data_IF_260105051834
#
_entry.id   IF_260105051834
#
_cell.length_a   1.000
_cell.length_b   1.000
_cell.length_c   1.000
_cell.angle_alpha   90.00
_cell.angle_beta   90.00
_cell.angle_gamma   90.00
#
_symmetry.space_group_name_H-M   'P 1'
#
loop_
_entity.id
_entity.type
_entity.pdbx_description
1 polymer ?
#
# COMPACT_ATOMS: atom_id res chain seq x y z
N UNK A 1 -4.04 6.18 -35.77
CA UNK A 1 -3.83 6.95 -34.49
C UNK A 1 -5.03 7.93 -34.28
N UNK A 2 -5.33 8.72 -35.99
CA UNK A 2 -6.43 9.62 -35.95
C UNK A 2 -8.00 8.85 -36.03
N UNK A 3 -8.01 7.80 -36.58
CA UNK A 3 -9.37 6.88 -36.57
C UNK A 3 -9.58 5.80 -35.65
N UNK A 4 -8.30 5.66 -34.63
CA UNK A 4 -8.49 4.74 -33.47
C UNK A 4 -9.32 5.74 -32.70
N UNK A 5 -8.59 7.14 -32.68
CA UNK A 5 -9.12 7.74 -31.46
C UNK A 5 -10.97 8.58 -31.88
N UNK A 6 -11.08 8.66 -33.13
CA UNK A 6 -12.73 8.57 -33.53
C UNK A 6 -13.78 7.49 -32.79
N UNK A 7 -13.08 5.87 -33.50
CA UNK A 7 -13.50 4.94 -32.87
C UNK A 7 -13.76 4.85 -31.64
N UNK A 8 -12.78 5.38 -30.87
CA UNK A 8 -12.59 5.31 -29.53
C UNK A 8 -13.75 6.23 -28.91
N UNK A 9 -13.98 7.73 -29.83
CA UNK A 9 -14.45 8.40 -29.49
C UNK A 9 -16.32 8.12 -29.62
N UNK A 10 -16.56 7.17 -30.76
CA UNK A 10 -17.44 6.90 -31.12
C UNK A 10 -18.12 5.68 -30.16
N UNK A 11 -17.64 5.21 -29.51
CA UNK A 11 -17.74 3.82 -28.70
C UNK A 11 -17.90 3.90 -27.49
N UNK A 12 -17.06 5.91 -27.01
CA UNK A 12 -17.48 6.35 -25.58
C UNK A 12 -18.91 7.18 -26.05
N UNK A 13 -19.37 7.39 -26.88
CA UNK A 13 -20.41 8.27 -27.16
C UNK A 13 -21.35 7.37 -27.33
N UNK A 14 -21.81 5.88 -27.49
CA UNK A 14 -22.46 4.94 -27.76
C UNK A 14 -22.93 3.79 -26.50
N UNK A 15 -21.90 4.00 -25.72
CA UNK A 15 -22.92 3.67 -24.11
C UNK A 15 -22.16 4.45 -23.09
N UNK A 16 -22.81 4.97 -22.33
CA UNK A 16 -22.24 6.43 -21.19
C UNK A 16 -21.56 5.34 -19.97
N UNK A 17 -21.98 3.61 -20.13
CA UNK A 17 -21.53 2.87 -18.90
C UNK A 17 -19.99 3.02 -18.92
N UNK A 18 -19.09 2.51 -20.23
CA UNK A 18 -18.36 2.23 -20.96
C UNK A 18 -17.28 3.75 -20.56
N UNK A 19 -17.89 4.70 -20.82
CA UNK A 19 -17.47 5.80 -21.00
C UNK A 19 -17.27 6.46 -19.37
N UNK A 20 -18.44 6.13 -18.75
CA UNK A 20 -18.33 6.36 -17.13
C UNK A 20 -17.19 5.50 -15.99
N UNK A 21 -17.36 4.20 -16.38
CA UNK A 21 -16.52 3.22 -15.63
C UNK A 21 -14.77 3.42 -16.12
N UNK A 22 -14.72 3.99 -17.21
CA UNK A 22 -13.14 4.51 -17.51
C UNK A 22 -12.78 5.47 -17.24
N UNK A 23 -13.91 6.75 -17.51
CA UNK A 23 -13.28 7.83 -16.74
C UNK A 23 -13.01 7.74 -15.32
N UNK A 24 -14.06 6.96 -14.34
CA UNK A 24 -13.42 6.83 -13.44
C UNK A 24 -12.45 5.56 -12.67
N UNK A 25 -12.01 4.74 -13.10
CA UNK A 25 -10.64 4.14 -13.86
C UNK A 25 -9.53 5.14 -14.04
N UNK A 26 -9.25 5.85 -14.93
CA UNK A 26 -8.57 6.88 -15.23
C UNK A 26 -8.28 7.92 -14.09
N UNK A 27 -9.45 8.11 -13.40
CA UNK A 27 -9.84 9.12 -11.88
C UNK A 27 -8.91 8.60 -10.91
N UNK A 28 -9.35 7.29 -10.56
CA UNK A 28 -8.73 7.18 -9.25
C UNK A 28 -7.09 6.17 -9.59
N UNK A 29 -6.88 5.90 -10.92
CA UNK A 29 -5.57 5.74 -11.26
C UNK A 29 -4.89 7.06 -11.15
N UNK A 30 -5.06 8.57 -11.31
CA UNK A 30 -4.63 9.71 -10.91
C UNK A 30 -4.64 9.73 -9.49
N UNK A 31 -5.99 9.80 -9.24
CA UNK A 31 -5.59 10.18 -7.63
C UNK A 31 -4.75 9.35 -6.78
N UNK A 32 -4.70 7.79 -7.12
CA UNK A 32 -4.01 7.16 -6.46
C UNK A 32 -2.45 7.16 -6.55
N UNK A 33 -1.96 7.98 -8.08
CA UNK A 33 -0.62 8.23 -8.36
C UNK A 33 -0.33 9.47 -8.19
N UNK A 34 -0.85 10.37 -7.68
CA UNK A 34 -0.79 11.74 -7.56
C UNK A 34 -0.12 11.92 -5.78
N UNK A 35 -1.18 11.07 -5.06
CA UNK A 35 -1.03 10.63 -3.66
C UNK A 35 -0.08 10.31 -3.44
N UNK A 36 0.81 9.01 -4.24
CA UNK A 36 2.17 8.65 -3.87
C UNK A 36 3.11 9.28 -4.72
N UNK A 37 2.86 10.36 -5.56
CA UNK A 37 4.24 11.16 -5.94
C UNK A 37 4.12 12.58 -4.80
N UNK A 38 2.95 12.87 -4.37
CA UNK A 38 2.80 14.09 -3.41
C UNK A 38 3.84 13.51 -2.23
N UNK A 39 4.18 12.41 -2.15
CA UNK A 39 4.70 11.55 -0.87
C UNK A 39 6.33 11.41 -1.33
N UNK A 40 6.32 11.46 -2.64
CA UNK A 40 7.81 11.12 -3.24
C UNK A 40 8.25 9.46 -2.62
N UNK A 41 6.90 8.44 -3.03
CA UNK A 41 7.26 7.27 -3.00
C UNK A 41 8.43 6.64 -4.21
N UNK A 42 8.06 7.11 -4.94
CA UNK A 42 8.84 6.74 -6.64
C UNK A 42 10.71 7.14 -5.94
N UNK A 43 11.42 7.87 -5.08
CA UNK A 43 12.33 8.06 -4.70
C UNK A 43 13.13 6.85 -4.13
N UNK A 44 12.06 6.22 -3.00
CA UNK A 44 12.70 4.58 -2.51
C UNK A 44 13.18 3.61 -3.73
N UNK A 45 12.72 4.13 -5.40
CA UNK A 45 13.24 2.92 -6.38
C UNK A 45 14.54 3.56 -6.77
N UNK A 46 15.25 4.87 -6.47
CA UNK A 46 16.80 5.39 -6.19
C UNK A 46 17.56 4.04 -5.68
N UNK A 47 17.07 3.30 -4.46
CA UNK A 47 18.09 2.39 -3.62
C UNK A 47 18.11 1.03 -4.44
N UNK A 48 19.10 0.64 -4.11
CA UNK A 48 19.74 -0.51 -4.93
C UNK A 48 18.94 -2.03 -4.48
N UNK A 49 18.76 -1.78 -2.52
CA UNK A 49 18.37 -2.94 -1.58
C UNK A 49 16.92 -3.00 -2.14
N UNK A 50 16.15 -1.79 -2.15
CA UNK A 50 14.66 -1.85 -2.72
C UNK A 50 14.39 -2.93 -4.45
N UNK A 51 15.40 -2.09 -5.21
CA UNK A 51 14.99 -2.69 -6.55
C UNK A 51 15.12 -4.28 -6.73
N UNK A 52 16.63 -4.97 -5.32
CA UNK A 52 16.73 -5.99 -5.63
C UNK A 52 15.26 -6.76 -5.19
N UNK A 53 15.17 -6.14 -4.04
CA UNK A 53 13.80 -6.96 -2.71
C UNK A 53 12.68 -6.57 -3.95
N UNK A 54 12.26 -6.06 -5.14
CA UNK A 54 11.29 -5.77 -6.05
C UNK A 54 11.59 -6.84 -6.96
N UNK A 55 12.80 -6.86 -7.63
CA UNK A 55 13.30 -7.88 -8.45
C UNK A 55 12.41 -9.42 -8.01
N UNK A 56 13.63 -9.24 -6.91
CA UNK A 56 13.19 -10.83 -6.07
C UNK A 56 11.46 -11.04 -6.36
N UNK A 57 10.62 -10.43 -5.34
CA UNK A 57 9.57 -10.54 -5.60
C UNK A 57 8.68 -10.94 -6.61
N UNK A 58 9.11 -9.50 -7.30
CA UNK A 58 8.38 -9.76 -8.74
C UNK A 58 8.55 -11.32 -9.61
N UNK A 59 9.79 -11.59 -9.19
CA UNK A 59 10.17 -12.73 -9.62
C UNK A 59 9.51 -14.03 -9.00
N UNK A 60 9.87 -14.08 -7.89
CA UNK A 60 8.97 -14.94 -7.12
C UNK A 60 7.42 -15.04 -7.50
N UNK A 61 6.46 -13.81 -7.68
CA UNK A 61 5.67 -13.97 -8.25
C UNK A 61 5.65 -14.49 -9.33
N UNK A 62 6.33 -14.42 -10.51
CA UNK A 62 6.30 -14.70 -12.04
C UNK A 62 6.38 -16.04 -11.98
N UNK A 63 7.27 -17.03 -10.99
CA UNK A 63 7.60 -18.18 -11.07
C UNK A 63 6.15 -18.85 -10.14
N UNK A 64 5.83 -18.52 -9.57
CA UNK A 64 4.30 -18.89 -8.55
C UNK A 64 3.45 -18.28 -9.48
N UNK A 65 3.31 -17.60 -10.45
CA UNK A 65 2.35 -17.81 -11.44
C UNK A 65 1.94 -18.69 -12.52
N UNK A 66 3.67 -19.51 -12.94
CA UNK A 66 4.22 -19.58 -13.68
C UNK A 66 3.78 -21.56 -13.65
N UNK A 67 4.15 -21.49 -12.15
CA UNK A 67 3.71 -23.18 -11.93
C UNK A 67 2.12 -23.08 -11.64
N UNK A 68 1.51 -21.86 -11.42
CA UNK A 68 0.15 -21.98 -11.00
C UNK A 68 -0.86 -23.03 -12.83
N UNK A 69 -0.40 -22.93 -13.86
CA UNK A 69 -0.61 -22.91 -15.57
C UNK A 69 -0.57 -24.46 -15.43
N UNK A 70 -0.21 -25.26 -14.47
CA UNK A 70 0.05 -26.22 -13.84
C UNK A 70 -0.53 -27.17 -13.27
N UNK A 71 -1.71 -26.88 -12.16
CA UNK A 71 -2.53 -26.78 -11.65
C UNK A 71 -3.88 -27.40 -12.19
N UNK A 72 -4.52 -28.72 -12.12
CA UNK A 72 -5.51 -29.71 -12.25
C UNK A 72 -7.02 -29.19 -11.79
N UNK A 73 -6.88 -28.56 -10.04
CA UNK A 73 -7.65 -28.88 -9.53
C UNK A 73 -7.72 -26.79 -9.18
N UNK A 74 -8.82 -26.83 -9.07
CA UNK A 74 -9.40 -25.61 -8.72
C UNK A 74 -8.84 -24.81 -7.19
N UNK A 75 -9.04 -25.30 -6.28
CA UNK A 75 -8.39 -25.99 -5.10
C UNK A 75 -7.46 -25.06 -4.95
N UNK A 76 -6.49 -25.70 -6.06
CA UNK A 76 -5.11 -25.97 -5.79
C UNK A 76 -4.47 -24.44 -6.81
N UNK A 77 -5.41 -24.56 -8.12
CA UNK A 77 -5.31 -23.05 -8.78
C UNK A 77 -5.90 -22.02 -7.83
N UNK A 78 -6.27 -21.79 -7.30
CA UNK A 78 -6.96 -20.32 -6.32
C UNK A 78 -5.94 -20.42 -5.16
N UNK A 79 -5.09 -21.61 -4.58
CA UNK A 79 -4.26 -21.15 -3.74
C UNK A 79 -2.82 -20.53 -4.57
N UNK A 80 -2.37 -20.97 -5.84
CA UNK A 80 -1.23 -20.65 -6.41
C UNK A 80 -1.83 -19.16 -6.88
N UNK A 81 -2.78 -19.10 -7.22
CA UNK A 81 -3.26 -17.55 -7.77
C UNK A 81 -3.09 -16.76 -6.02
N UNK A 82 -3.75 -16.87 -5.24
CA UNK A 82 -3.38 -16.01 -4.13
C UNK A 82 -1.94 -16.35 -3.47
N UNK A 83 -1.24 -17.34 -3.93
CA UNK A 83 0.53 -17.50 -3.60
C UNK A 83 1.02 -16.46 -5.06
N UNK A 84 1.16 -15.86 -5.75
CA UNK A 84 1.76 -15.29 -6.49
C UNK A 84 1.11 -13.87 -6.99
N UNK A 85 0.10 -13.73 -6.14
CA UNK A 85 -0.27 -12.34 -5.61
C UNK A 85 0.28 -11.59 -4.76
N UNK A 86 0.35 -12.14 -3.79
CA UNK A 86 1.06 -12.08 -2.12
C UNK A 86 2.00 -11.22 -2.00
N UNK A 87 3.13 -11.56 -2.80
CA UNK A 87 4.38 -10.83 -2.84
C UNK A 87 4.08 -9.42 -3.37
N UNK A 88 3.42 -9.07 -4.52
CA UNK A 88 3.04 -7.60 -5.01
C UNK A 88 2.27 -7.32 -3.72
N UNK A 89 0.92 -7.63 -3.42
CA UNK A 89 0.30 -7.05 -2.22
C UNK A 89 0.90 -6.71 -1.31
N UNK A 90 2.24 -7.23 -0.97
CA UNK A 90 3.33 -6.90 0.42
C UNK A 90 4.04 -5.96 -0.57
N UNK A 91 4.44 -5.24 -1.75
CA UNK A 91 5.33 -4.68 -2.21
C UNK A 91 4.01 -3.54 -2.25
N UNK A 92 3.08 -3.40 -2.63
CA UNK A 92 2.07 -2.27 -2.82
C UNK A 92 1.58 -1.50 -1.55
N UNK A 93 1.23 -2.66 -0.53
CA UNK A 93 0.81 -2.14 0.68
C UNK A 93 2.35 -1.75 1.55
N UNK A 94 3.22 -1.86 1.24
CA UNK A 94 4.85 -1.88 1.95
C UNK A 94 5.52 -0.42 1.45
N UNK A 95 5.35 -0.04 0.08
CA UNK A 95 6.31 1.45 -0.35
C UNK A 95 5.66 2.14 -1.10
N UNK A 96 4.10 1.67 -1.47
CA UNK A 96 3.15 2.64 -2.38
C UNK A 96 2.99 2.83 -3.61
N UNK A 97 1.79 3.16 -3.76
CA UNK A 97 1.12 3.15 -5.83
C UNK A 97 2.26 3.47 -6.61
N UNK A 98 3.21 4.10 -6.63
CA UNK A 98 4.87 3.86 -7.63
C UNK A 98 5.28 2.72 -7.65
N UNK A 99 5.54 2.14 -6.57
CA UNK A 99 6.25 0.55 -6.37
C UNK A 99 5.22 -0.27 -6.83
N UNK A 100 3.94 -0.17 -6.36
CA UNK A 100 3.04 -1.13 -6.95
C UNK A 100 3.01 -1.32 -8.33
N UNK A 101 2.94 0.09 -9.06
CA UNK A 101 2.83 -0.04 -10.99
C UNK A 101 4.08 -0.31 -11.12
N UNK A 102 5.11 -0.08 -10.98
CA UNK A 102 6.34 -0.65 -10.73
C UNK A 102 6.71 -1.81 -11.00
N UNK A 103 6.08 -2.84 -9.68
CA UNK A 103 6.06 -4.47 -10.03
C UNK A 103 4.68 -4.53 -11.03
N UNK A 104 3.99 -3.93 -11.06
CA UNK A 104 3.33 -4.40 -12.13
C UNK A 104 3.92 -4.39 -13.61
N UNK A 105 4.19 -3.29 -13.85
CA UNK A 105 4.81 -2.88 -15.59
C UNK A 105 6.19 -4.38 -15.83
N UNK A 106 6.94 -4.34 -14.47
CA UNK A 106 7.70 -5.88 -14.55
C UNK A 106 7.05 -6.80 -14.60
N UNK A 107 6.43 -7.43 -14.03
CA UNK A 107 5.11 -8.52 -14.25
C UNK A 107 4.67 -8.96 -15.35
N UNK A 108 4.11 -7.29 -16.05
CA UNK A 108 3.77 -7.12 -17.48
C UNK A 108 4.50 -7.54 -18.75
N UNK A 109 6.05 -7.30 -18.07
CA UNK A 109 7.04 -7.62 -19.19
C UNK A 109 7.31 -8.89 -19.06
N UNK A 110 7.22 -9.87 -18.22
CA UNK A 110 7.45 -11.10 -18.00
C UNK A 110 6.14 -12.27 -18.41
N UNK A 111 4.98 -11.30 -18.48
CA UNK A 111 3.87 -12.07 -18.98
C UNK A 111 4.04 -11.87 -20.15
N UNK A 112 4.19 -12.38 -21.44
CA UNK A 112 4.25 -11.91 -22.84
C UNK A 112 3.58 -13.44 -23.54
N UNK A 113 2.27 -12.94 -23.97
CA UNK A 113 1.41 -11.47 -24.34
C UNK A 113 1.18 -10.96 -23.28
N UNK A 114 1.18 -9.50 -22.86
CA UNK A 114 0.69 -8.59 -22.04
C UNK A 114 -0.80 -8.67 -22.35
N UNK A 115 -1.62 -8.33 -21.31
CA UNK A 115 -3.35 -7.99 -21.75
C UNK A 115 -3.85 -7.29 -20.61
N UNK A 116 -5.18 -7.44 -21.03
CA UNK A 116 -6.24 -6.90 -19.89
C UNK A 116 -6.16 -7.35 -18.53
N UNK A 117 -5.18 -8.29 -18.22
CA UNK A 117 -5.26 -9.19 -16.92
C UNK A 117 -3.87 -7.89 -16.42
N UNK A 118 -2.93 -7.87 -17.19
CA UNK A 118 -1.54 -7.11 -16.29
C UNK A 118 -2.19 -6.00 -16.45
N UNK A 119 -3.13 -5.13 -16.94
CA UNK A 119 -3.50 -4.10 -16.86
C UNK A 119 -4.50 -3.94 -15.62
N UNK A 120 -5.51 -4.50 -14.87
CA UNK A 120 -5.93 -4.74 -14.37
C UNK A 120 -5.09 -4.82 -12.77
N UNK A 121 -4.38 -5.84 -13.08
CA UNK A 121 -3.28 -5.84 -12.06
C UNK A 121 -2.52 -4.52 -11.63
N UNK A 122 -1.90 -3.91 -12.54
CA UNK A 122 -1.62 -2.33 -12.59
C UNK A 122 -2.44 -1.78 -11.55
N UNK A 123 -3.87 -1.42 -11.85
CA UNK A 123 -4.65 -0.81 -11.60
C UNK A 123 -4.93 -1.36 -9.99
N UNK A 124 -5.02 -2.58 -9.73
CA UNK A 124 -5.08 -2.92 -8.56
C UNK A 124 -4.28 -2.64 -7.39
N UNK A 125 -2.68 -3.07 -8.07
CA UNK A 125 -1.76 -2.65 -7.21
C UNK A 125 -1.66 -0.79 -6.85
N UNK A 126 -2.00 -0.46 -7.69
CA UNK A 126 -1.78 1.45 -7.73
C UNK A 126 -2.90 1.45 -6.80
N UNK A 127 -4.08 1.05 -6.50
CA UNK A 127 -5.42 1.43 -5.73
C UNK A 127 -4.79 1.05 -4.53
N UNK A 128 -4.32 -0.71 -3.85
CA UNK A 128 -3.62 -0.71 -3.23
C UNK A 128 -2.91 -0.28 -2.65
N UNK A 129 -1.61 0.45 -3.09
CA UNK A 129 -0.83 1.61 -2.82
C UNK A 129 -1.41 2.70 -2.10
N UNK A 130 -2.37 3.09 -2.38
CA UNK A 130 -2.89 4.72 -2.22
C UNK A 130 -3.32 4.06 -0.70
N UNK A 131 -4.30 3.12 -0.69
CA UNK A 131 -5.21 2.85 0.56
C UNK A 131 -3.98 2.33 1.80
N UNK A 132 -2.94 1.64 1.09
CA UNK A 132 -2.07 1.42 2.06
C UNK A 132 -1.54 2.82 2.86
N UNK A 133 -1.86 3.95 2.55
CA UNK A 133 -1.40 5.54 2.82
C UNK A 133 -2.34 5.66 4.43
N UNK A 134 -3.32 5.54 4.47
CA UNK A 134 -4.51 5.30 5.53
C UNK A 134 -5.38 4.77 4.87
N UNK A 135 -6.14 3.67 5.47
CA UNK A 135 -5.39 2.59 7.34
C UNK A 135 -4.08 1.70 6.57
N UNK A 136 -3.41 1.92 7.37
CA UNK A 136 -1.56 1.59 7.01
C UNK A 136 -1.50 -0.20 7.57
N UNK A 137 -1.34 -0.93 7.34
CA UNK A 137 -0.77 -1.96 8.02
C UNK A 137 0.15 -2.27 8.65
N UNK A 138 1.21 -1.17 8.78
CA UNK A 138 2.27 -1.04 9.92
C UNK A 138 1.71 -0.32 11.18
N UNK A 139 -0.26 -0.31 11.66
CA UNK A 139 -0.71 0.01 12.77
C UNK A 139 -1.20 -0.47 13.35
N UNK A 140 -2.10 -1.41 12.15
CA UNK A 140 -3.34 -2.60 12.54
C UNK A 140 -2.71 -3.86 11.59
N UNK A 141 -2.86 -5.24 11.76
CA UNK A 141 -2.83 -6.74 11.53
C UNK A 141 -3.92 -6.53 10.01
N UNK A 142 -5.47 -5.79 10.75
CA UNK A 142 -6.53 -6.42 9.62
C UNK A 142 -6.31 -5.73 8.60
N UNK A 143 -5.77 -4.36 8.43
CA UNK A 143 -5.29 -3.42 7.43
C UNK A 143 -4.95 -3.79 6.00
N UNK A 144 -4.05 -4.54 6.11
CA UNK A 144 -4.02 -5.27 4.63
C UNK A 144 -4.30 -6.15 4.34
N UNK A 145 -5.67 -7.19 4.72
CA UNK A 145 -6.72 -7.51 4.04
C UNK A 145 -7.70 -6.56 3.35
N UNK A 146 -8.26 -5.66 4.12
CA UNK A 146 -9.25 -4.67 4.05
C UNK A 146 -8.53 -3.84 2.86
N UNK A 147 -7.74 -3.41 2.63
CA UNK A 147 -7.55 -3.05 1.90
C UNK A 147 -7.13 -3.44 0.30
N UNK A 148 -6.70 -5.13 0.97
CA UNK A 148 -6.34 -5.41 -0.73
C UNK A 148 -8.29 -6.30 -1.42
N UNK A 149 -9.27 -5.99 0.35
CA UNK A 149 -10.69 -6.42 -0.72
C UNK A 149 -11.00 -5.20 -1.35
N UNK A 150 -11.01 -3.94 -0.57
CA UNK A 150 -11.31 -2.86 -1.31
C UNK A 150 -10.60 -2.47 -2.55
N UNK A 151 -9.21 -2.96 -2.64
CA UNK A 151 -8.78 -2.17 -4.03
C UNK A 151 -9.47 -3.21 -5.14
N UNK A 152 -9.40 -4.79 -5.11
CA UNK A 152 -9.83 -5.73 -5.66
C UNK A 152 -11.69 -5.26 -6.21
N UNK A 153 -12.68 -4.54 -5.13
CA UNK A 153 -13.62 -3.79 -5.10
C UNK A 153 -13.67 -2.91 -6.25
N UNK A 154 -12.72 -1.84 -5.91
CA UNK A 154 -12.64 -0.88 -6.84
C UNK A 154 -11.74 -1.03 -8.35
N UNK A 155 -11.37 -2.00 -8.82
CA UNK A 155 -10.81 -1.89 -9.25
C UNK A 155 -11.53 -3.19 -10.44
N UNK A 156 -12.38 -3.93 -10.11
CA UNK A 156 -13.47 -4.67 -11.01
C UNK A 156 -14.65 -3.64 -11.22
N UNK A 157 -15.36 -2.98 -10.21
CA UNK A 157 -16.51 -1.35 -10.87
C UNK A 157 -16.20 -1.45 -11.24
N UNK A 158 -14.83 -0.38 -11.85
CA UNK A 158 -14.61 0.53 -12.42
C UNK A 158 -13.37 -0.36 -13.82
N UNK A 159 -12.56 -0.24 -13.67
CA UNK A 159 -11.90 -1.19 -15.56
C UNK A 159 -12.39 -2.44 -15.46
N UNK A 160 -12.51 -3.23 -14.50
CA UNK A 160 -12.90 -4.92 -14.43
C UNK A 160 -13.97 -4.71 -15.62
N UNK A 161 -15.16 -3.39 -15.08
CA UNK A 161 -16.38 -3.22 -15.89
C UNK A 161 -16.53 -2.95 -17.15
N UNK A 162 -14.94 -1.92 -17.47
CA UNK A 162 -14.57 -1.72 -18.54
C UNK A 162 -14.06 -2.57 -19.98
N UNK A 163 -13.29 -3.76 -19.22
CA UNK A 163 -12.44 -4.73 -19.74
C UNK A 163 -13.89 -5.90 -20.08
N UNK A 164 -14.82 -6.18 -19.21
CA UNK A 164 -15.43 -6.89 -19.64
C UNK A 164 -16.78 -6.54 -20.89
N UNK A 165 -16.68 -5.06 -21.04
CA UNK A 165 -17.73 -4.58 -21.56
C UNK A 165 -16.87 -4.57 -23.39
N UNK A 166 -15.44 -4.09 -23.32
CA UNK A 166 -14.83 -4.35 -24.10
C UNK A 166 -14.77 -5.93 -24.83
N UNK A 167 -14.74 -6.67 -24.16
CA UNK A 167 -14.51 -8.45 -24.46
C UNK A 167 -15.69 -8.83 -25.08
N UNK A 168 -16.63 -8.41 -23.92
CA UNK A 168 -17.65 -9.47 -24.34
C UNK A 168 -19.59 -8.86 -25.00
N UNK A 169 -19.22 -7.16 -25.12
CA UNK A 169 -20.34 -6.27 -25.56
C UNK A 169 -21.08 -5.97 -25.10
N UNK A 170 -21.15 -6.51 -22.98
CA UNK A 170 -22.44 -6.26 -22.37
C UNK A 170 -21.94 -6.81 -21.02
N UNK A 171 -22.21 -5.92 -19.51
CA UNK A 171 -21.93 -6.27 -18.48
C UNK A 171 -22.97 -7.01 -17.53
N UNK A 172 -22.46 -8.41 -18.00
CA UNK A 172 -23.44 -9.28 -17.38
C UNK A 172 -22.96 -9.79 -15.80
N UNK A 173 -23.43 -10.28 -14.86
CA UNK A 173 -22.98 -10.55 -13.02
C UNK A 173 -22.65 -11.99 -13.02
N UNK A 174 -22.96 -12.77 -14.16
CA UNK A 174 -22.61 -13.99 -14.39
C UNK A 174 -21.45 -14.53 -15.18
N UNK A 175 -21.01 -13.14 -15.31
CA UNK A 175 -19.54 -13.55 -16.38
C UNK A 175 -18.48 -13.28 -14.88
N UNK A 176 -18.65 -11.97 -13.97
CA UNK A 176 -17.98 -11.90 -13.02
C UNK A 176 -17.98 -13.25 -11.82
N UNK A 177 -19.28 -14.17 -11.83
CA UNK A 177 -19.45 -14.93 -10.99
C UNK A 177 -18.68 -16.58 -11.55
N UNK A 178 -18.93 -16.93 -12.60
CA UNK A 178 -18.36 -17.79 -13.67
C UNK A 178 -16.74 -17.58 -13.64
N UNK A 179 -16.19 -16.58 -14.14
CA UNK A 179 -15.17 -16.34 -14.81
C UNK A 179 -13.80 -15.93 -13.56
N UNK A 180 -14.31 -15.33 -12.44
CA UNK A 180 -13.63 -14.55 -11.22
C UNK A 180 -13.46 -16.01 -9.96
N UNK A 181 -13.81 -17.38 -9.93
CA UNK A 181 -13.83 -17.64 -9.46
C UNK A 181 -12.93 -18.13 -8.46
N UNK A 182 -11.42 -18.69 -9.06
CA UNK A 182 -10.22 -18.60 -9.38
C UNK A 182 -10.07 -17.94 -8.70
N UNK A 183 -9.72 -16.32 -8.80
CA UNK A 183 -9.60 -15.54 -8.51
C UNK A 183 -10.09 -14.62 -7.03
N UNK A 184 -10.90 -15.09 -7.09
CA UNK A 184 -11.96 -15.02 -5.52
C UNK A 184 -11.17 -15.67 -4.80
N UNK A 185 -10.97 -16.90 -4.62
CA UNK A 185 -10.14 -17.94 -4.04
C UNK A 185 -9.12 -17.56 -3.35
N UNK A 186 -8.35 -17.43 -4.75
CA UNK A 186 -6.85 -16.80 -4.75
C UNK A 186 -6.79 -15.51 -3.78
N UNK A 187 -8.16 -15.00 -4.01
CA UNK A 187 -7.96 -13.30 -3.14
C UNK A 187 -7.95 -13.53 -1.50
N UNK A 188 -9.01 -14.22 -1.41
CA UNK A 188 -9.27 -14.92 0.05
C UNK A 188 -8.03 -15.38 0.39
N UNK A 189 -7.39 -16.28 -0.02
CA UNK A 189 -6.06 -17.18 1.06
C UNK A 189 -5.24 -16.07 0.84
N UNK A 190 -5.13 -14.96 -0.69
CA UNK A 190 -3.61 -14.18 -0.26
C UNK A 190 -4.50 -12.83 1.05
N UNK A 191 -5.49 -12.85 1.29
CA UNK A 191 -6.11 -12.31 2.58
C UNK A 191 -5.81 -12.64 3.81
N UNK A 192 -5.94 -13.97 4.10
CA UNK A 192 -5.70 -15.00 5.22
C UNK A 192 -4.12 -14.78 5.53
N UNK A 193 -3.68 -14.91 4.16
CA UNK A 193 -1.99 -15.34 4.43
C UNK A 193 -1.29 -13.72 4.44
N UNK A 194 -2.22 -12.53 4.49
CA UNK A 194 -2.07 -10.84 4.98
C UNK A 194 -2.08 -11.32 6.44
N UNK A 195 -2.74 -11.58 7.34
CA UNK A 195 -2.58 -11.91 8.47
C UNK A 195 -1.36 -11.53 9.42
N UNK A 196 -0.78 -12.86 8.46
CA UNK A 196 0.58 -13.40 9.08
C UNK A 196 1.51 -12.23 9.14
N UNK A 197 1.20 -11.22 8.36
CA UNK A 197 2.18 -10.37 7.91
C UNK A 197 1.94 -8.94 9.09
N UNK A 198 2.49 -9.19 10.44
CA UNK A 198 2.03 -7.92 11.43
C UNK A 198 2.60 -6.28 11.11
N UNK A 199 2.38 -5.29 11.63
CA UNK A 199 3.17 -4.27 11.49
C UNK A 199 4.82 -4.46 11.72
N UNK A 200 5.43 -4.92 12.87
CA UNK A 200 6.72 -5.34 12.92
C UNK A 200 7.34 -5.99 11.38
N UNK A 201 6.66 -7.06 10.45
CA UNK A 201 6.65 -7.33 9.28
C UNK A 201 7.33 -6.09 8.40
N UNK A 202 6.28 -5.40 8.05
CA UNK A 202 6.37 -4.01 7.73
C UNK A 202 7.35 -3.21 7.70
N UNK A 203 7.42 -2.77 9.30
CA UNK A 203 8.34 -1.69 9.66
C UNK A 203 9.55 -2.32 9.45
N UNK A 204 10.08 -3.86 10.22
CA UNK A 204 11.44 -3.96 9.77
C UNK A 204 11.33 -4.46 8.14
N UNK A 205 10.87 -5.52 7.31
CA UNK A 205 11.43 -5.29 6.23
C UNK A 205 10.86 -3.78 4.99
N UNK A 206 10.02 -3.29 5.38
CA UNK A 206 10.35 -2.45 4.39
C UNK A 206 10.70 -1.03 5.40
N UNK A 207 11.45 -0.90 5.95
CA UNK A 207 12.47 0.34 6.56
C UNK A 207 12.77 1.36 5.98
N UNK A 208 12.77 1.30 4.02
CA UNK A 208 13.20 2.51 3.56
C UNK A 208 11.68 3.05 3.11
N UNK A 209 10.68 2.79 3.26
CA UNK A 209 9.62 3.19 2.58
C UNK A 209 9.28 4.52 3.62
N UNK A 210 8.48 5.15 2.14
CA UNK A 210 8.03 6.87 2.97
C UNK A 210 6.68 6.71 3.17
N UNK A 211 5.81 5.76 3.00
CA UNK A 211 4.33 6.01 3.36
C UNK A 211 4.10 6.49 4.72
N UNK A 212 5.13 6.51 5.30
CA UNK A 212 4.38 6.56 7.05
C UNK A 212 5.60 8.23 7.63
N UNK A 213 4.38 8.89 8.26
CA UNK A 213 4.88 9.61 9.05
C UNK A 213 6.10 9.51 10.04
N UNK A 214 7.22 10.10 10.43
CA UNK A 214 8.09 9.78 11.12
C UNK A 214 7.00 9.10 12.38
N UNK A 215 7.84 7.76 13.31
CA UNK A 215 6.97 7.69 14.09
C UNK A 215 7.24 8.71 15.70
N UNK A 216 5.99 9.17 16.00
CA UNK A 216 5.74 10.50 16.67
C UNK A 216 6.35 9.80 18.07
N UNK A 217 7.38 10.74 18.41
CA UNK A 217 7.95 10.21 19.35
C UNK A 217 7.70 9.57 20.55
N UNK A 218 8.02 8.70 20.93
CA UNK A 218 7.51 7.90 21.63
C UNK A 218 7.51 8.85 23.06
N UNK A 219 6.39 9.35 23.35
CA UNK A 219 6.51 9.68 24.73
C UNK A 219 6.60 8.81 25.55
N UNK A 220 8.04 8.73 25.83
CA UNK A 220 8.61 7.63 27.06
C UNK A 220 7.78 7.66 27.92
N UNK A 221 7.06 7.21 28.76
CA UNK A 221 6.34 7.13 30.01
C UNK A 221 7.44 7.95 30.59
N UNK A 222 6.85 9.35 31.20
CA UNK A 222 7.33 10.13 32.39
C UNK A 222 7.94 9.27 33.29
N UNK A 223 8.98 8.42 33.40
CA UNK A 223 9.21 8.18 34.50
C UNK A 223 8.47 9.00 35.48
N UNK A 224 7.97 8.71 36.67
CA UNK A 224 7.45 9.38 37.83
C UNK A 224 8.55 10.05 38.33
N UNK A 225 8.59 11.60 37.93
CA UNK A 225 9.13 12.13 38.29
C UNK A 225 9.09 11.79 39.82
N UNK A 226 9.91 10.99 40.44
CA UNK A 226 10.05 10.59 41.95
C UNK A 226 9.79 12.03 42.09
N UNK A 227 9.06 12.76 42.73
CA UNK A 227 8.86 14.40 43.38
C UNK A 227 9.86 13.85 44.58
N UNK A 228 11.07 14.56 44.07
CA UNK A 228 11.79 14.59 44.85
C UNK A 228 11.93 15.67 46.55
N UNK A 229 11.78 14.75 47.34
CA UNK A 229 11.37 15.73 48.86
C UNK A 229 12.60 16.46 48.67
N UNK A 230 11.79 17.65 48.73
CA UNK A 230 13.03 18.98 49.09
C UNK A 230 13.84 18.28 50.21
N UNK A 231 15.25 18.17 50.28
CA UNK A 231 16.16 18.00 51.19
C UNK A 231 15.86 18.80 52.53
N UNK A 232 15.59 18.29 53.49
CA UNK A 232 15.12 19.26 55.07
C UNK A 232 15.87 20.35 54.88
N UNK A 233 15.48 22.02 54.94
CA UNK A 233 15.96 22.42 54.91
C UNK A 233 17.32 22.76 56.25
N UNK A 234 18.35 22.65 55.86
CA UNK A 234 19.59 22.76 56.99
C UNK A 234 19.31 24.34 56.88
N UNK A 235 19.05 24.91 58.12
CA UNK A 235 18.83 26.49 58.80
C UNK A 235 20.63 26.94 58.56
N UNK A 236 20.33 27.48 58.19
CA UNK A 236 21.52 28.30 57.58
C UNK A 236 21.52 29.31 58.70
N UNK A 237 23.01 29.09 59.13
CA UNK A 237 23.56 29.61 60.63
C UNK A 237 23.86 31.37 59.81
N UNK A 238 22.89 32.69 60.08
CA UNK A 238 23.69 33.48 59.29
C UNK A 238 24.61 33.72 60.78
N UNK A 239 25.88 34.04 59.46
CA UNK A 239 27.02 34.90 60.54
C UNK A 239 26.46 36.08 61.20
N UNK A 240 26.99 36.21 62.55
CA UNK A 240 26.30 37.46 63.16
C UNK A 240 26.98 38.13 62.80
N UNK A 241 26.75 39.28 61.81
CA UNK A 241 26.89 40.37 61.70
C UNK A 241 27.71 41.56 62.45
N UNK A 242 28.70 41.33 62.87
CA UNK A 242 29.52 42.36 63.82
C UNK A 242 29.60 43.51 63.58
N UNK A 243 28.88 44.05 64.37
CA UNK A 243 28.36 46.14 64.16
C UNK A 243 30.06 46.61 64.98
N UNK A 244 29.93 47.79 64.16
CA UNK A 244 31.66 48.41 64.39
C UNK A 244 30.68 49.53 65.05
N UNK A 245 31.48 49.84 66.09
CA UNK A 245 30.64 51.24 66.44
C UNK A 245 31.28 52.37 65.47
N UNK A 246 30.72 53.62 65.74
CA UNK A 246 31.19 54.77 64.35
C UNK A 246 32.05 55.59 65.22
N UNK A 247 33.07 56.21 64.79
CA UNK A 247 34.05 57.14 65.52
C UNK A 247 33.28 58.48 65.51
N UNK A 248 33.52 59.06 66.44
CA UNK A 248 33.11 60.44 66.44
C UNK A 248 34.70 60.88 66.25
N UNK A 249 35.39 61.69 65.54
CA UNK A 249 35.82 62.60 65.38
C UNK A 249 35.67 64.20 66.05
N UNK A 250 36.54 64.91 66.52
CA UNK A 250 36.11 65.92 67.06
C UNK A 250 37.11 66.97 65.62
#
# INVERSE_FOLDING_TARGET
MLEELTGAVQLLQRDPVLGYSLLASLLLAAVSLSSGLARLDFVVLAKASVLLRMAFLVGLAAALRHLGETADNLLWQGAITGAWHLPLYLLALGYGPSVGLAAAGLMAVIAVPSGWGEALLAHQLLILGWLAIYPSPRHYRWAGPLNVALAYGLTWITGGVAMTYVTTGAVQLSFFWTGQQVELIGLALAMAALLLFGPNFYQSFFAASRLTPPAAPQTRPRQPTLIAIPPPLTRRRTPKRQLTPPRFDE
#
